data_IF_237047503712
#
_entry.id   IF_237047503712
#
_cell.length_a   1.000
_cell.length_b   1.000
_cell.length_c   1.000
_cell.angle_alpha   90.00
_cell.angle_beta   90.00
_cell.angle_gamma   90.00
#
_symmetry.space_group_name_H-M   'P 1'
#
loop_
_entity.id
_entity.type
_entity.pdbx_description
1 polymer ?
#
# COMPACT_ATOMS: atom_id res chain seq x y z
N UNK A 1 6.90 -8.94 -64.69
CA UNK A 1 6.52 -9.75 -63.70
C UNK A 1 6.91 -9.12 -62.64
N UNK A 2 5.96 -8.25 -61.62
CA UNK A 2 6.39 -7.61 -60.67
C UNK A 2 6.17 -7.80 -59.45
N UNK A 3 7.18 -8.52 -58.23
CA UNK A 3 6.06 -9.01 -57.48
C UNK A 3 5.90 -8.39 -56.11
N UNK A 4 5.03 -7.38 -55.70
CA UNK A 4 4.49 -7.05 -54.35
C UNK A 4 4.93 -7.42 -53.19
N UNK A 5 5.75 -6.90 -52.43
CA UNK A 5 5.98 -7.30 -51.10
C UNK A 5 4.83 -6.45 -50.19
N UNK A 6 3.87 -7.22 -49.63
CA UNK A 6 2.88 -6.61 -48.85
C UNK A 6 4.01 -6.05 -47.22
N UNK A 7 3.34 -5.21 -46.26
CA UNK A 7 4.65 -5.17 -45.05
C UNK A 7 3.94 -6.12 -43.92
N UNK A 8 4.38 -6.43 -43.27
CA UNK A 8 4.18 -7.45 -41.66
C UNK A 8 3.81 -6.48 -40.70
N UNK A 9 2.62 -6.45 -40.47
CA UNK A 9 2.47 -6.05 -38.97
C UNK A 9 3.52 -6.07 -38.37
N UNK A 10 4.19 -5.10 -37.11
CA UNK A 10 4.90 -5.04 -36.22
C UNK A 10 4.33 -5.42 -34.89
N UNK A 11 4.61 -6.27 -34.47
CA UNK A 11 4.27 -6.86 -32.98
C UNK A 11 4.52 -5.69 -31.75
N UNK A 12 3.63 -5.22 -30.95
CA UNK A 12 3.70 -4.24 -29.67
C UNK A 12 5.23 -4.04 -29.25
N UNK A 13 5.96 -2.89 -28.97
CA UNK A 13 6.98 -2.84 -28.60
C UNK A 13 7.01 -3.35 -27.02
N UNK A 14 7.43 -4.50 -26.37
CA UNK A 14 7.92 -4.52 -25.10
C UNK A 14 8.72 -3.68 -24.16
N UNK A 15 8.15 -3.39 -22.98
CA UNK A 15 8.51 -2.60 -22.49
C UNK A 15 10.60 -3.28 -22.60
N UNK A 16 11.63 -1.82 -22.62
CA UNK A 16 12.95 -2.55 -22.42
C UNK A 16 13.26 -3.01 -21.08
N UNK A 17 13.38 -4.24 -21.64
CA UNK A 17 13.78 -5.40 -20.25
C UNK A 17 15.26 -4.28 -19.84
N UNK A 18 15.54 -4.25 -18.91
CA UNK A 18 16.98 -4.00 -18.47
C UNK A 18 18.00 -5.15 -18.64
N UNK A 19 19.38 -4.56 -18.78
CA UNK A 19 20.29 -5.42 -19.51
C UNK A 19 20.79 -6.40 -18.08
N UNK A 20 20.75 -7.81 -18.09
CA UNK A 20 20.85 -8.61 -17.04
C UNK A 20 22.42 -8.48 -17.02
N UNK A 21 23.22 -8.41 -16.43
CA UNK A 21 24.74 -8.04 -15.89
C UNK A 21 24.89 -9.86 -15.96
N UNK A 22 25.46 -10.51 -16.69
CA UNK A 22 25.67 -11.81 -16.54
C UNK A 22 27.33 -11.56 -15.76
N UNK A 23 27.64 -11.98 -14.56
CA UNK A 23 28.86 -11.80 -14.12
C UNK A 23 29.26 -13.10 -14.22
N UNK A 24 30.17 -13.98 -15.11
CA UNK A 24 31.21 -15.20 -14.47
C UNK A 24 31.81 -15.42 -13.94
N UNK A 25 31.71 -15.78 -12.16
CA UNK A 25 33.02 -15.91 -11.49
C UNK A 25 33.45 -17.16 -11.82
N UNK A 26 35.06 -16.84 -12.10
CA UNK A 26 35.88 -17.87 -11.98
C UNK A 26 36.30 -18.39 -10.79
N UNK A 27 36.59 -18.95 -9.98
CA UNK A 27 36.98 -20.40 -8.69
C UNK A 27 38.46 -20.39 -9.07
N UNK A 28 39.19 -19.72 -8.00
CA UNK A 28 40.36 -20.22 -7.54
C UNK A 28 40.42 -20.74 -6.22
N UNK A 29 40.81 -21.91 -5.62
CA UNK A 29 40.73 -22.20 -4.47
C UNK A 29 42.41 -21.97 -4.13
N UNK A 30 42.50 -21.24 -2.92
CA UNK A 30 43.70 -21.46 -2.11
C UNK A 30 43.82 -22.21 -0.40
N UNK A 31 43.77 -23.37 -0.13
CA UNK A 31 43.89 -23.57 1.33
C UNK A 31 44.60 -23.57 1.92
N UNK A 32 45.11 -22.54 3.21
CA UNK A 32 46.31 -22.96 3.98
C UNK A 32 45.89 -22.24 5.25
N UNK A 33 46.44 -23.43 5.92
CA UNK A 33 45.91 -23.62 7.51
C UNK A 33 46.31 -22.41 8.27
N UNK A 34 46.85 -22.08 9.12
CA UNK A 34 47.67 -21.54 10.55
C UNK A 34 46.58 -21.57 12.00
N UNK A 35 47.41 -22.32 12.94
CA UNK A 35 47.03 -22.28 13.94
C UNK A 35 46.49 -21.24 15.32
N UNK A 36 45.55 -21.54 15.66
CA UNK A 36 45.30 -21.00 17.31
C UNK A 36 46.68 -20.24 17.84
N UNK A 37 46.30 -19.03 18.50
CA UNK A 37 46.34 -18.65 19.98
C UNK A 37 45.38 -17.70 20.60
N UNK A 38 45.05 -18.30 21.63
CA UNK A 38 43.94 -18.05 22.46
C UNK A 38 44.15 -16.70 23.18
N UNK A 39 43.50 -15.67 23.21
CA UNK A 39 43.88 -14.51 24.57
C UNK A 39 42.21 -14.44 24.97
N UNK A 40 41.73 -14.62 25.94
CA UNK A 40 41.15 -14.43 27.09
C UNK A 40 40.70 -12.49 27.44
N UNK A 41 40.13 -12.20 26.68
CA UNK A 41 39.40 -11.32 27.24
C UNK A 41 37.91 -11.35 27.85
N UNK A 42 37.65 -11.33 29.22
CA UNK A 42 36.59 -11.37 29.64
C UNK A 42 35.65 -10.16 29.29
N UNK A 43 34.48 -10.34 28.30
CA UNK A 43 33.36 -9.46 28.40
C UNK A 43 32.26 -10.00 29.14
N UNK A 44 31.95 -9.44 30.15
CA UNK A 44 30.13 -9.18 30.79
C UNK A 44 29.37 -8.95 30.07
N UNK A 45 28.05 -9.74 29.92
CA UNK A 45 26.72 -9.46 29.31
C UNK A 45 26.37 -8.75 30.06
N UNK A 46 26.06 -7.23 30.06
CA UNK A 46 24.84 -6.39 30.89
C UNK A 46 23.32 -7.36 30.77
N UNK A 47 22.83 -7.81 31.76
CA UNK A 47 21.56 -8.48 32.34
C UNK A 47 20.74 -8.01 31.40
N UNK A 48 19.81 -8.75 30.55
CA UNK A 48 18.40 -8.02 30.56
C UNK A 48 17.51 -7.93 31.55
N UNK A 49 16.95 -6.57 31.00
CA UNK A 49 15.90 -5.87 32.51
C UNK A 49 14.91 -6.93 31.82
N UNK A 50 14.03 -7.14 32.65
CA UNK A 50 12.53 -7.90 33.05
C UNK A 50 11.73 -7.22 32.31
N UNK A 51 11.48 -8.22 31.40
CA UNK A 51 9.54 -7.64 31.38
C UNK A 51 8.97 -7.05 31.92
N UNK A 52 8.39 -6.21 32.05
CA UNK A 52 7.25 -5.09 33.04
C UNK A 52 5.72 -5.73 32.24
N UNK A 53 5.42 -6.40 32.20
CA UNK A 53 3.89 -6.54 31.50
C UNK A 53 2.72 -5.98 32.30
N UNK A 54 3.14 -4.39 32.72
CA UNK A 54 2.04 -3.34 33.36
C UNK A 54 1.84 -2.44 31.95
N UNK A 55 2.52 -2.25 31.24
CA UNK A 55 2.19 -0.74 30.40
C UNK A 55 1.53 -1.50 28.81
N UNK A 56 1.03 -2.56 28.81
CA UNK A 56 -0.15 -2.85 27.38
C UNK A 56 -1.49 -2.79 28.55
N UNK A 57 -1.49 -2.83 29.38
CA UNK A 57 -2.80 -2.14 29.86
C UNK A 57 -3.71 -0.97 29.95
N UNK A 58 -2.20 -0.12 29.93
CA UNK A 58 -2.11 1.38 29.88
C UNK A 58 -2.67 1.86 28.87
N UNK A 59 -2.53 1.39 27.75
CA UNK A 59 -2.61 2.03 26.10
C UNK A 59 -3.77 1.72 25.80
N UNK A 60 -4.62 0.46 26.28
CA UNK A 60 -5.98 0.57 25.80
C UNK A 60 -6.88 1.59 26.70
N UNK A 61 -6.92 1.61 28.12
CA UNK A 61 -7.38 2.49 28.84
C UNK A 61 -7.52 3.82 28.32
N UNK A 62 -6.39 4.40 27.56
CA UNK A 62 -6.25 5.88 27.13
C UNK A 62 -7.13 5.99 26.12
N UNK A 63 -7.02 5.08 25.08
CA UNK A 63 -7.55 5.11 23.82
C UNK A 63 -9.18 5.65 23.74
N UNK A 64 -9.88 4.92 25.56
CA UNK A 64 -11.04 5.30 25.37
C UNK A 64 -11.51 6.45 26.00
N UNK A 65 -10.65 7.30 26.47
CA UNK A 65 -11.02 8.58 27.20
C UNK A 65 -10.63 10.01 26.28
N UNK A 66 -10.25 9.64 24.65
CA UNK A 66 -10.36 10.53 24.32
C UNK A 66 -11.37 10.90 23.44
N UNK A 67 -12.39 9.90 23.12
CA UNK A 67 -13.80 10.14 22.50
C UNK A 67 -15.07 10.83 23.12
N UNK A 68 -14.55 11.56 24.14
CA UNK A 68 -15.60 12.46 25.23
C UNK A 68 -15.28 14.14 25.11
N UNK A 69 -15.09 14.55 23.90
CA UNK A 69 -14.45 16.01 23.80
C UNK A 69 -16.01 16.67 22.72
N UNK A 70 -17.09 17.27 22.99
CA UNK A 70 -18.09 17.78 22.02
C UNK A 70 -17.24 19.26 21.78
N UNK A 71 -16.86 20.07 21.55
CA UNK A 71 -16.46 21.46 21.24
C UNK A 71 -17.53 22.28 20.26
N UNK A 72 -18.41 22.95 20.79
CA UNK A 72 -19.34 24.06 20.60
C UNK A 72 -18.95 24.97 19.78
N UNK A 73 -19.20 25.10 18.32
CA UNK A 73 -18.66 26.23 17.78
C UNK A 73 -19.81 27.03 17.23
N UNK A 74 -19.65 28.34 17.94
CA UNK A 74 -20.78 29.50 17.86
C UNK A 74 -21.14 30.16 16.38
N UNK A 75 -22.08 30.75 16.04
CA UNK A 75 -22.76 30.96 15.10
C UNK A 75 -22.07 32.38 14.99
N UNK A 76 -21.86 33.06 13.80
CA UNK A 76 -22.14 34.61 13.18
C UNK A 76 -22.61 34.66 11.98
N UNK A 77 -23.37 35.43 12.02
CA UNK A 77 -24.49 36.21 11.76
C UNK A 77 -24.21 36.79 10.25
N UNK A 78 -25.37 36.43 9.28
CA UNK A 78 -26.22 37.25 8.46
C UNK A 78 -25.53 38.63 7.46
N UNK A 79 -25.19 38.38 6.16
CA UNK A 79 -25.03 39.25 5.00
C UNK A 79 -26.01 39.47 4.29
N UNK A 80 -26.94 40.35 3.54
CA UNK A 80 -27.73 40.45 2.79
C UNK A 80 -27.88 40.03 1.69
N UNK A 81 -28.60 39.43 0.97
CA UNK A 81 -28.82 38.99 -0.71
C UNK A 81 -29.58 40.04 -1.16
N UNK A 82 -29.76 40.77 -2.76
CA UNK A 82 -29.83 41.86 -3.29
C UNK A 82 -29.82 40.45 -4.24
N UNK A 83 -31.39 40.68 -4.79
CA UNK A 83 -32.43 39.65 -6.00
C UNK A 83 -31.86 40.98 -6.84
N UNK A 84 -32.08 40.46 -8.03
CA UNK A 84 -31.86 40.93 -8.94
C UNK A 84 -32.85 39.65 -10.16
N UNK A 85 -34.06 40.64 -10.40
CA UNK A 85 -34.85 39.84 -11.56
C UNK A 85 -34.69 40.28 -12.80
N UNK A 86 -34.83 39.34 -13.40
CA UNK A 86 -35.03 39.20 -15.28
C UNK A 86 -36.26 38.38 -15.70
N UNK A 87 -36.80 39.44 -15.89
CA UNK A 87 -38.08 38.81 -17.20
C UNK A 87 -37.60 39.23 -18.32
N UNK A 88 -38.17 38.34 -19.08
CA UNK A 88 -38.41 37.44 -20.37
C UNK A 88 -38.11 36.67 -20.89
N UNK A 89 -39.58 36.45 -21.26
CA UNK A 89 -40.06 35.29 -21.94
C UNK A 89 -39.92 35.22 -23.39
N UNK A 90 -39.54 34.39 -24.02
CA UNK A 90 -39.79 34.29 -25.60
C UNK A 90 -39.26 32.61 -25.88
N UNK A 91 -41.23 31.96 -26.30
CA UNK A 91 -40.86 30.62 -26.43
C UNK A 91 -40.41 30.42 -27.86
N UNK A 92 -39.22 29.49 -28.02
CA UNK A 92 -38.93 29.07 -29.16
C UNK A 92 -39.83 27.16 -29.51
N UNK A 93 -40.42 27.45 -30.51
CA UNK A 93 -40.78 25.93 -30.92
C UNK A 93 -39.97 24.86 -31.00
N UNK A 94 -40.18 23.61 -30.82
CA UNK A 94 -39.12 22.72 -30.60
C UNK A 94 -38.82 22.62 -32.39
N UNK A 95 -37.49 22.85 -32.83
CA UNK A 95 -37.09 21.85 -33.80
C UNK A 95 -36.51 20.40 -33.65
N UNK A 96 -37.54 19.82 -34.45
CA UNK A 96 -37.33 18.47 -34.82
C UNK A 96 -36.29 17.94 -35.45
N UNK A 97 -34.89 18.32 -35.29
CA UNK A 97 -33.87 17.62 -36.17
C UNK A 97 -33.76 16.41 -35.80
N UNK A 98 -33.70 15.13 -36.41
CA UNK A 98 -33.08 13.92 -35.78
C UNK A 98 -31.79 13.85 -35.17
N UNK A 99 -32.05 13.53 -34.09
CA UNK A 99 -30.46 13.61 -33.68
C UNK A 99 -29.39 12.58 -34.13
N UNK A 100 -28.66 12.43 -35.51
CA UNK A 100 -27.51 11.78 -35.76
C UNK A 100 -26.72 11.08 -34.76
N UNK A 101 -27.18 10.01 -34.21
CA UNK A 101 -26.19 9.19 -33.39
C UNK A 101 -25.20 9.02 -33.77
N UNK A 102 -23.83 10.03 -33.06
CA UNK A 102 -22.63 9.68 -33.22
C UNK A 102 -22.59 8.21 -33.32
N UNK A 103 -21.63 7.30 -34.10
CA UNK A 103 -20.94 6.25 -33.91
C UNK A 103 -20.41 6.12 -32.38
N UNK A 104 -20.91 5.06 -31.78
CA UNK A 104 -20.89 4.39 -30.05
C UNK A 104 -18.81 4.35 -30.52
N UNK A 105 -18.42 4.95 -29.74
CA UNK A 105 -16.69 5.15 -29.29
C UNK A 105 -16.48 3.57 -29.22
N UNK A 106 -15.86 2.89 -29.90
CA UNK A 106 -15.24 1.64 -29.67
C UNK A 106 -13.77 1.50 -28.98
N UNK A 107 -13.25 0.72 -28.24
CA UNK A 107 -12.75 0.68 -27.45
C UNK A 107 -12.09 -0.69 -27.71
N UNK A 108 -10.47 -0.81 -27.44
CA UNK A 108 -9.35 -2.39 -27.41
C UNK A 108 -9.83 -2.56 -25.99
N UNK A 109 -10.49 -3.96 -25.98
CA UNK A 109 -10.43 -4.67 -24.63
C UNK A 109 -8.72 -4.24 -24.10
N UNK A 110 -9.06 -3.97 -22.63
CA UNK A 110 -7.49 -3.92 -22.28
C UNK A 110 -7.50 -4.63 -20.55
N UNK A 111 -6.81 -5.50 -20.69
CA UNK A 111 -6.43 -5.56 -18.64
C UNK A 111 -5.28 -5.09 -18.36
N UNK A 112 -5.28 -4.41 -16.76
CA UNK A 112 -4.85 -3.61 -16.08
C UNK A 112 -4.36 -4.77 -14.95
N UNK A 113 -3.16 -5.59 -14.66
CA UNK A 113 -3.07 -6.40 -13.65
C UNK A 113 -2.35 -5.54 -12.27
N UNK A 114 -3.00 -5.36 -11.12
CA UNK A 114 -2.78 -4.98 -10.22
C UNK A 114 -2.19 -5.91 -8.62
N UNK A 115 -1.28 -5.43 -7.98
CA UNK A 115 -0.64 -6.19 -7.17
C UNK A 115 -0.49 -5.22 -5.91
N UNK A 116 -0.33 -5.56 -4.48
CA UNK A 116 -0.22 -4.95 -3.44
C UNK A 116 0.11 -5.33 -2.45
N UNK A 117 1.82 -5.32 -2.09
CA UNK A 117 1.61 -5.80 -0.72
C UNK A 117 1.67 -4.87 0.51
N UNK A 118 1.42 -5.39 1.63
CA UNK A 118 1.69 -5.64 3.27
C UNK A 118 2.36 -4.17 3.97
N UNK A 119 2.46 -3.71 5.11
CA UNK A 119 3.36 -2.85 5.34
C UNK A 119 4.76 -3.32 5.54
N UNK A 120 5.47 -2.12 4.83
CA UNK A 120 6.89 -2.61 4.96
C UNK A 120 7.52 -1.30 5.94
N UNK A 121 7.24 -2.23 7.14
CA UNK A 121 7.98 -1.83 8.37
C UNK A 121 9.27 -2.03 9.16
N UNK A 122 10.78 -1.08 9.42
CA UNK A 122 11.62 -1.53 8.59
C UNK A 122 12.22 -1.56 10.68
N UNK A 123 11.60 -2.71 11.25
CA UNK A 123 12.38 -2.54 13.11
C UNK A 123 14.01 -2.57 12.86
N UNK A 124 14.37 -3.32 14.05
CA UNK A 124 16.07 -2.89 13.86
C UNK A 124 16.20 -4.43 13.55
N UNK A 125 15.85 -5.43 13.89
CA UNK A 125 15.94 -6.62 13.17
C UNK A 125 16.13 -6.82 11.88
N UNK A 126 14.89 -6.51 11.03
CA UNK A 126 15.24 -6.04 9.43
C UNK A 126 16.37 -5.43 8.80
N UNK A 127 16.93 -3.98 9.52
CA UNK A 127 17.82 -3.61 9.54
C UNK A 127 19.13 -4.41 9.87
N UNK A 128 19.30 -5.11 11.13
CA UNK A 128 20.16 -5.49 11.23
C UNK A 128 20.89 -6.91 9.75
N UNK A 129 19.24 -7.68 10.18
CA UNK A 129 19.61 -8.63 8.59
C UNK A 129 20.13 -7.70 7.60
N UNK A 130 19.74 -6.52 7.36
CA UNK A 130 19.83 -6.07 5.92
C UNK A 130 21.71 -5.55 5.89
N UNK A 131 22.01 -5.17 7.07
CA UNK A 131 23.56 -4.90 7.69
C UNK A 131 24.70 -5.92 7.15
N UNK A 132 24.31 -7.06 7.97
CA UNK A 132 24.48 -8.64 7.83
C UNK A 132 24.90 -9.17 6.24
N UNK A 133 23.80 -8.81 5.81
CA UNK A 133 23.81 -9.13 4.52
C UNK A 133 24.54 -7.93 3.26
N UNK A 134 24.73 -7.26 3.58
CA UNK A 134 25.70 -5.72 2.49
C UNK A 134 26.76 -5.75 2.80
N UNK A 135 27.50 -6.59 3.82
CA UNK A 135 29.24 -6.77 3.48
C UNK A 135 29.31 -5.49 4.31
N UNK A 136 28.97 -4.63 5.04
CA UNK A 136 29.33 -3.34 5.73
C UNK A 136 28.50 -2.08 4.66
N UNK A 137 27.45 -2.51 4.24
CA UNK A 137 26.14 -1.52 3.80
C UNK A 137 24.89 -2.23 3.85
N UNK A 138 24.11 -1.59 4.01
CA UNK A 138 22.30 -2.29 4.53
C UNK A 138 22.19 -2.68 2.62
N UNK A 139 21.68 -3.67 2.87
CA UNK A 139 21.62 -4.63 1.34
C UNK A 139 19.85 -5.10 2.09
N UNK A 140 18.65 -4.45 1.57
CA UNK A 140 17.17 -5.38 1.23
C UNK A 140 16.56 -6.33 0.65
N UNK A 141 17.79 -6.41 -0.52
CA UNK A 141 17.16 -7.31 -2.10
C UNK A 141 16.73 -8.53 -1.49
N UNK A 142 16.81 -8.81 -0.22
CA UNK A 142 15.97 -10.08 0.27
C UNK A 142 14.86 -10.17 0.99
N UNK A 143 14.37 -8.57 1.19
CA UNK A 143 12.75 -8.44 1.74
C UNK A 143 11.72 -9.27 0.29
N UNK A 144 12.25 -8.48 -0.65
CA UNK A 144 11.21 -9.43 -2.09
C UNK A 144 11.88 -10.14 -2.34
N UNK A 145 12.24 -10.87 -2.28
CA UNK A 145 13.43 -11.40 -3.10
C UNK A 145 12.20 -13.05 -3.51
N UNK A 146 11.58 -13.50 -3.21
CA UNK A 146 10.59 -14.50 -2.93
C UNK A 146 9.39 -13.73 -3.86
N UNK A 147 8.91 -12.78 -3.78
CA UNK A 147 8.11 -12.63 -4.61
C UNK A 147 8.30 -11.30 -5.87
N UNK A 148 9.08 -11.88 -6.51
CA UNK A 148 10.00 -11.47 -7.29
C UNK A 148 8.64 -11.48 -9.18
N UNK A 149 8.58 -12.77 -8.70
CA UNK A 149 7.68 -13.33 -9.63
C UNK A 149 5.89 -12.75 -10.07
N UNK A 150 5.44 -12.42 -8.52
CA UNK A 150 4.31 -11.72 -8.28
C UNK A 150 4.30 -10.17 -9.02
N UNK A 151 5.55 -9.65 -8.45
CA UNK A 151 6.02 -7.88 -9.43
C UNK A 151 6.15 -7.94 -10.53
N UNK A 152 6.50 -9.16 -10.83
CA UNK A 152 7.13 -8.83 -12.32
C UNK A 152 5.67 -9.38 -13.02
N UNK A 153 4.43 -9.80 -12.52
CA UNK A 153 3.38 -10.69 -13.53
C UNK A 153 2.53 -9.07 -13.28
N UNK A 154 2.60 -8.12 -12.43
CA UNK A 154 1.44 -6.99 -12.31
C UNK A 154 2.00 -5.87 -13.25
N UNK A 155 1.11 -5.12 -13.97
CA UNK A 155 0.62 -4.09 -14.36
C UNK A 155 2.05 -2.71 -14.08
N UNK A 156 0.78 -2.82 -12.56
CA UNK A 156 1.17 -2.43 -11.60
C UNK A 156 1.45 -2.82 -9.93
N UNK A 157 2.46 -2.82 -9.23
CA UNK A 157 3.08 -3.59 -8.67
C UNK A 157 3.24 -2.11 -7.35
N UNK A 158 2.37 -1.99 -5.63
CA UNK A 158 2.10 -1.16 -5.69
C UNK A 158 2.68 -1.55 -3.99
N UNK A 159 3.49 -0.71 -2.88
CA UNK A 159 3.74 -0.58 -1.81
C UNK A 159 3.35 0.20 -0.84
N UNK A 160 3.10 -0.29 0.63
CA UNK A 160 3.36 1.29 1.50
C UNK A 160 4.26 0.96 2.29
N UNK A 161 5.08 2.22 2.22
CA UNK A 161 6.34 2.31 2.93
C UNK A 161 6.06 3.12 3.96
N UNK A 162 6.01 2.50 4.65
CA UNK A 162 5.81 2.55 6.43
C UNK A 162 6.69 3.28 7.23
N UNK A 163 7.25 2.38 6.87
CA UNK A 163 8.78 3.16 7.52
C UNK A 163 9.82 4.88 7.17
N UNK A 164 9.59 5.20 7.96
CA UNK A 164 10.68 6.92 7.25
C UNK A 164 12.45 6.48 6.90
N UNK A 165 13.01 6.86 5.97
CA UNK A 165 14.20 7.00 5.72
C UNK A 165 14.78 8.41 6.20
N UNK A 166 15.51 8.23 7.09
CA UNK A 166 16.04 9.64 7.43
C UNK A 166 17.50 9.54 7.14
N UNK A 167 18.24 10.92 7.83
CA UNK A 167 19.67 10.97 7.58
C UNK A 167 20.24 10.37 8.47
N UNK A 168 21.33 9.72 7.70
CA UNK A 168 22.71 8.72 8.11
C UNK A 168 23.09 9.87 9.55
N UNK A 169 23.03 11.07 9.30
CA UNK A 169 23.25 11.39 10.73
C UNK A 169 22.37 11.34 11.82
N UNK A 170 20.97 11.44 11.61
CA UNK A 170 20.09 10.92 12.61
C UNK A 170 19.97 9.35 13.36
N UNK A 171 21.04 8.74 12.45
CA UNK A 171 20.91 7.43 12.88
C UNK A 171 19.93 6.52 11.95
N UNK A 172 19.94 5.16 12.15
CA UNK A 172 19.18 4.23 11.85
C UNK A 172 18.42 3.15 12.45
N UNK A 173 17.21 2.67 11.54
CA UNK A 173 16.40 1.93 12.57
C UNK A 173 15.12 2.41 13.48
N UNK A 174 14.76 1.70 14.26
CA UNK A 174 14.11 2.12 15.69
C UNK A 174 14.98 2.79 16.43
N UNK A 175 14.38 4.46 16.68
CA UNK A 175 14.94 4.93 18.00
C UNK A 175 14.52 5.29 19.04
N UNK A 176 13.32 4.09 19.44
CA UNK A 176 12.57 4.12 20.92
C UNK A 176 11.03 4.38 20.66
N UNK A 177 10.16 4.47 21.91
CA UNK A 177 8.82 4.89 21.77
C UNK A 177 8.75 5.99 22.13
N UNK A 178 8.16 6.64 21.17
CA UNK A 178 7.46 7.90 21.30
C UNK A 178 5.83 8.23 22.22
N UNK A 179 5.33 9.17 22.16
CA UNK A 179 3.77 9.62 22.41
C UNK A 179 3.01 8.28 22.47
N UNK A 180 2.57 7.78 20.82
CA UNK A 180 1.69 6.90 20.49
C UNK A 180 2.47 6.05 19.51
N UNK A 181 3.70 5.63 19.46
CA UNK A 181 4.62 4.36 19.37
C UNK A 181 5.63 4.69 19.02
N UNK A 182 6.07 3.58 18.49
CA UNK A 182 7.60 3.40 17.79
C UNK A 182 8.04 4.49 17.03
N UNK A 183 9.75 5.25 16.48
CA UNK A 183 9.72 6.35 15.94
C UNK A 183 10.91 5.31 14.85
N UNK A 184 10.48 4.86 13.70
CA UNK A 184 11.39 4.84 13.25
C UNK A 184 12.33 5.99 12.23
N UNK A 185 13.28 5.81 11.57
CA UNK A 185 14.18 6.38 11.10
C UNK A 185 15.51 5.37 10.29
N UNK A 186 15.16 4.34 8.87
CA UNK A 186 15.36 3.08 8.20
C UNK A 186 16.89 3.76 7.15
N UNK A 187 17.74 3.18 7.24
CA UNK A 187 18.91 3.22 5.92
C UNK A 187 17.82 3.84 4.69
N UNK A 188 18.19 4.91 4.01
CA UNK A 188 17.48 4.71 2.56
C UNK A 188 17.88 4.13 1.44
N UNK A 189 18.58 2.85 1.68
CA UNK A 189 19.23 2.37 0.64
C UNK A 189 17.63 1.32 0.95
N UNK A 190 16.67 1.07 1.44
CA UNK A 190 16.04 0.38 1.14
C UNK A 190 14.67 1.09 0.07
N UNK A 191 14.70 2.35 -0.11
CA UNK A 191 14.15 2.77 -1.35
C UNK A 191 15.01 1.98 -2.46
N UNK A 192 16.11 1.81 -2.67
CA UNK A 192 16.90 1.72 -3.84
C UNK A 192 16.26 0.17 -3.79
N UNK A 193 16.43 -0.92 -2.57
CA UNK A 193 15.59 -1.98 -3.16
C UNK A 193 13.93 -2.13 -3.12
N UNK A 194 13.69 -1.34 -3.35
CA UNK A 194 12.09 -1.33 -3.73
C UNK A 194 11.85 -0.85 -5.12
N UNK A 195 12.52 0.06 -5.52
CA UNK A 195 13.11 0.49 -6.96
C UNK A 195 13.66 -0.68 -7.91
N UNK A 196 14.71 -1.59 -7.12
CA UNK A 196 15.44 -2.47 -8.07
C UNK A 196 14.32 -4.09 -7.72
N UNK A 197 13.27 -3.88 -6.96
CA UNK A 197 12.41 -4.56 -6.88
C UNK A 197 11.43 -4.73 -8.26
N UNK A 198 11.26 -3.16 -8.39
CA UNK A 198 10.21 -3.29 -9.19
C UNK A 198 8.59 -2.68 -9.25
N UNK A 199 8.58 -2.19 -8.15
CA UNK A 199 7.53 -1.62 -7.88
C UNK A 199 7.15 -0.39 -8.57
N UNK A 200 5.77 -0.16 -8.77
CA UNK A 200 6.02 1.29 -10.03
C UNK A 200 4.84 2.00 -8.99
N UNK A 201 4.41 1.75 -7.78
CA UNK A 201 3.77 2.73 -7.01
C UNK A 201 3.98 2.68 -5.36
N UNK A 202 4.87 3.94 -4.98
CA UNK A 202 5.30 3.68 -3.13
C UNK A 202 3.99 4.49 -2.69
N UNK A 203 3.68 4.33 -1.59
CA UNK A 203 2.17 4.59 -0.53
C UNK A 203 3.38 5.50 0.71
N UNK A 204 2.68 6.58 0.51
CA UNK A 204 3.33 7.00 2.10
C UNK A 204 2.73 8.34 2.73
N UNK A 205 1.48 7.92 2.35
CA UNK A 205 0.15 8.22 3.51
C UNK A 205 -0.15 7.06 4.39
N UNK A 206 0.57 7.41 5.38
CA UNK A 206 0.79 6.48 6.82
C UNK A 206 0.92 6.89 8.64
N UNK A 207 0.43 6.45 8.92
CA UNK A 207 1.09 7.25 10.32
C UNK A 207 2.32 7.19 11.05
N UNK A 208 3.18 6.95 10.33
CA UNK A 208 4.45 7.01 10.47
C UNK A 208 5.08 8.11 9.82
N UNK A 209 4.69 8.59 8.57
CA UNK A 209 5.10 9.74 7.92
C UNK A 209 5.95 10.67 8.35
N UNK A 210 5.32 11.33 9.59
CA UNK A 210 6.09 12.35 10.21
C UNK A 210 7.16 11.68 11.41
N UNK A 211 7.38 10.79 11.42
CA UNK A 211 8.57 10.21 12.48
C UNK A 211 9.66 10.69 12.46
N UNK A 212 9.69 11.35 12.07
CA UNK A 212 11.15 12.10 11.91
C UNK A 212 11.07 13.55 11.39
N UNK A 213 9.57 14.23 11.34
CA UNK A 213 9.35 15.76 11.25
C UNK A 213 9.59 15.77 9.57
N UNK A 214 9.23 16.97 9.57
CA UNK A 214 8.97 17.60 8.16
C UNK A 214 10.57 17.20 7.38
N UNK A 215 11.66 17.64 8.59
CA UNK A 215 12.91 17.34 7.99
C UNK A 215 13.06 16.33 7.04
N UNK A 216 12.54 15.10 7.84
CA UNK A 216 12.91 13.59 7.53
C UNK A 216 12.15 13.16 6.33
N UNK A 217 11.11 13.62 6.77
CA UNK A 217 9.99 13.38 5.14
C UNK A 217 10.57 14.41 3.84
N UNK A 218 11.54 15.59 4.20
CA UNK A 218 11.60 16.26 3.20
C UNK A 218 13.33 15.44 2.44
N UNK A 219 13.88 15.01 3.19
CA UNK A 219 14.91 14.25 3.07
C UNK A 219 14.75 13.19 2.02
N UNK A 220 13.51 11.73 2.34
CA UNK A 220 12.97 11.20 2.23
C UNK A 220 12.39 11.42 0.41
N UNK A 221 11.62 12.35 0.44
CA UNK A 221 11.01 12.54 -0.37
C UNK A 221 12.36 13.40 -1.86
N UNK A 222 12.97 13.91 -1.44
CA UNK A 222 14.23 14.52 -2.10
C UNK A 222 14.90 13.35 -2.81
N UNK A 223 15.08 12.14 -1.33
CA UNK A 223 15.67 10.91 -2.02
C UNK A 223 15.34 10.18 -3.33
N UNK A 224 13.93 10.29 -3.28
CA UNK A 224 12.85 9.71 -4.41
C UNK A 224 13.01 10.33 -5.39
N UNK A 225 12.68 11.52 -5.25
CA UNK A 225 12.51 12.64 -6.56
C UNK A 225 13.86 12.25 -7.11
N UNK A 226 14.98 12.73 -6.58
CA UNK A 226 16.42 12.78 -7.66
C UNK A 226 17.01 11.46 -7.86
N UNK A 227 16.56 10.52 -7.33
CA UNK A 227 17.09 9.19 -7.92
C UNK A 227 16.20 8.12 -8.63
N UNK A 228 14.62 8.04 -8.58
CA UNK A 228 14.00 7.57 -9.40
C UNK A 228 12.48 8.82 -9.30
N UNK A 229 12.96 9.92 -10.21
CA UNK A 229 11.87 10.73 -10.85
C UNK A 229 10.70 10.15 -11.19
N UNK A 230 11.17 8.76 -12.26
CA UNK A 230 9.45 8.68 -12.69
C UNK A 230 9.25 7.75 -12.15
N UNK A 231 9.48 7.18 -10.64
CA UNK A 231 8.38 6.34 -9.55
C UNK A 231 7.70 7.40 -9.31
N UNK A 232 5.81 7.13 -9.12
CA UNK A 232 5.46 8.03 -8.12
C UNK A 232 5.31 7.59 -6.46
N UNK A 233 5.90 8.80 -5.65
CA UNK A 233 5.64 8.46 -4.14
C UNK A 233 4.23 9.01 -3.82
N UNK A 234 3.15 8.28 -3.51
CA UNK A 234 2.35 8.80 -3.61
C UNK A 234 1.01 9.33 -1.69
N UNK A 235 0.36 9.73 -1.72
CA UNK A 235 0.19 10.16 -0.13
C UNK A 235 0.51 10.95 0.27
N UNK A 236 1.84 11.87 0.28
CA UNK A 236 2.78 12.64 0.33
C UNK A 236 3.53 13.52 -0.43
N UNK A 237 3.50 14.90 -0.18
CA UNK A 237 4.44 16.24 -0.73
C UNK A 237 5.73 16.36 -0.14
N UNK A 238 6.81 16.74 -0.98
CA UNK A 238 8.41 17.15 -0.13
C UNK A 238 7.81 18.25 0.31
N UNK A 239 8.09 18.50 1.82
CA UNK A 239 8.69 19.56 2.52
C UNK A 239 9.62 20.66 1.84
N UNK A 240 10.58 20.11 0.82
CA UNK A 240 11.86 21.18 0.96
C UNK A 240 11.15 21.77 -0.71
N UNK A 241 10.26 20.97 -1.25
CA UNK A 241 9.51 21.54 -2.52
C UNK A 241 8.16 21.12 -2.95
N UNK A 242 7.15 22.07 -2.21
CA UNK A 242 5.93 21.98 -2.41
C UNK A 242 5.28 22.40 -3.31
N UNK A 243 4.34 21.13 -3.29
CA UNK A 243 3.56 21.72 -4.92
C UNK A 243 4.46 21.47 -6.44
N UNK A 244 5.28 20.76 -6.26
CA UNK A 244 6.23 20.56 -7.19
C UNK A 244 5.05 19.66 -8.05
N UNK A 245 6.13 18.75 -9.23
CA UNK A 245 5.11 18.12 -10.73
C UNK A 245 4.96 17.00 -9.94
N UNK A 246 5.27 16.26 -8.50
CA UNK A 246 4.88 14.94 -8.53
C UNK A 246 3.97 15.40 -6.99
N UNK A 247 3.82 16.42 -6.65
CA UNK A 247 2.34 16.30 -5.15
C UNK A 247 1.43 15.76 -5.54
N UNK A 248 1.72 14.88 -5.41
CA UNK A 248 0.07 13.76 -5.11
C UNK A 248 -0.39 13.68 -4.20
N UNK A 249 -0.06 14.87 -3.40
CA UNK A 249 -1.67 15.06 -2.21
C UNK A 249 -2.44 16.12 -2.77
N UNK A 250 -2.17 16.90 -3.88
CA UNK A 250 -3.09 17.82 -4.69
C UNK A 250 -3.41 17.50 -5.97
N UNK A 251 -2.66 16.38 -6.28
CA UNK A 251 -2.64 16.01 -7.51
C UNK A 251 -3.30 14.33 -7.41
N UNK A 252 -3.61 14.24 -8.91
CA UNK A 252 -4.34 12.89 -9.12
C UNK A 252 -2.83 12.10 -10.03
N UNK A 253 -2.43 11.05 -8.82
CA UNK A 253 -1.10 9.96 -9.72
C UNK A 253 -2.14 8.71 -10.99
N UNK A 254 -1.83 9.48 -12.49
CA UNK A 254 -2.60 8.85 -13.49
C UNK A 254 -1.78 7.37 -14.24
N UNK A 255 -2.06 6.17 -13.65
CA UNK A 255 -1.37 5.16 -14.47
C UNK A 255 -2.01 5.12 -15.91
N UNK A 256 -1.65 5.20 -17.27
CA UNK A 256 -1.60 4.52 -18.37
C UNK A 256 -1.31 3.21 -19.14
N UNK A 257 -2.33 2.46 -19.46
CA UNK A 257 -1.87 1.82 -20.74
C UNK A 257 -3.48 0.94 -21.62
N UNK A 258 -2.56 1.18 -22.90
CA UNK A 258 -3.54 1.23 -24.52
C UNK A 258 -4.52 1.92 -24.27
N UNK A 259 -4.63 3.43 -23.23
CA UNK A 259 -5.72 4.62 -23.19
C UNK A 259 -6.83 3.78 -21.92
N UNK A 260 -6.27 2.97 -21.53
CA UNK A 260 -7.18 2.60 -20.05
C UNK A 260 -6.50 3.33 -19.18
N UNK A 261 -7.09 4.52 -18.77
CA UNK A 261 -6.83 5.45 -17.27
C UNK A 261 -7.07 5.37 -15.92
N UNK A 262 -6.36 4.21 -15.19
CA UNK A 262 -6.51 4.32 -13.68
C UNK A 262 -5.86 5.03 -12.86
N UNK A 263 -6.54 5.81 -12.04
CA UNK A 263 -6.84 6.33 -10.91
C UNK A 263 -5.97 6.08 -9.64
N UNK A 264 -5.16 6.55 -9.03
CA UNK A 264 -4.48 5.73 -7.86
C UNK A 264 -4.62 6.86 -6.63
N UNK A 265 -5.13 6.54 -5.78
CA UNK A 265 -5.36 7.27 -4.18
C UNK A 265 -5.08 6.90 -3.03
N UNK A 266 -4.65 7.36 -2.39
CA UNK A 266 -3.92 6.95 -0.80
C UNK A 266 -3.71 7.81 -0.11
N UNK A 267 -4.31 7.31 1.66
CA UNK A 267 -4.64 8.28 2.82
C UNK A 267 -4.25 7.65 4.05
N UNK A 268 -4.08 8.46 5.08
CA UNK A 268 -3.81 7.72 6.27
C UNK A 268 -5.04 8.53 7.24
N UNK A 269 -5.35 7.42 8.06
CA UNK A 269 -6.42 7.81 9.09
C UNK A 269 -5.66 9.17 10.05
N UNK A 270 -4.60 9.08 10.31
CA UNK A 270 -3.88 10.06 10.90
C UNK A 270 -2.30 10.14 11.10
N UNK A 271 -1.29 10.92 12.00
CA UNK A 271 -0.28 10.26 12.05
C UNK A 271 0.24 10.55 13.86
N UNK A 272 1.33 9.50 14.16
CA UNK A 272 1.99 9.48 15.29
C UNK A 272 1.86 10.53 15.95
N UNK A 273 3.30 11.12 16.26
CA UNK A 273 3.48 11.75 17.01
C UNK A 273 3.54 13.39 16.61
N UNK A 274 3.04 13.33 15.49
CA UNK A 274 3.59 14.81 14.66
C UNK A 274 2.00 14.87 13.75
N UNK A 275 0.90 15.43 14.50
CA UNK A 275 -0.24 15.54 13.41
C UNK A 275 -0.06 16.73 12.31
N UNK A 276 -0.85 16.92 11.49
CA UNK A 276 -0.43 17.80 10.77
C UNK A 276 -0.16 19.26 10.91
N UNK A 277 1.25 19.76 10.43
CA UNK A 277 1.30 21.06 10.63
C UNK A 277 0.14 22.17 10.63
N UNK A 278 -0.07 22.81 11.54
CA UNK A 278 -1.42 23.44 11.96
C UNK A 278 -1.57 24.44 10.46
N UNK A 279 -0.75 25.10 9.90
CA UNK A 279 -0.81 25.73 8.58
C UNK A 279 -1.47 24.81 7.59
N UNK A 280 -1.96 23.28 7.59
CA UNK A 280 -2.58 22.85 6.69
C UNK A 280 -2.76 21.52 6.34
N UNK A 281 -1.81 20.86 7.29
CA UNK A 281 -1.83 18.98 6.73
C UNK A 281 -1.54 18.92 4.66
N UNK A 282 -0.85 19.89 4.71
CA UNK A 282 -0.73 19.95 3.41
C UNK A 282 0.33 18.83 2.43
N UNK A 283 1.14 18.68 3.41
CA UNK A 283 1.87 17.37 3.08
C UNK A 283 1.95 15.56 3.35
N UNK A 284 0.87 15.55 4.12
CA UNK A 284 -0.04 14.34 3.97
C UNK A 284 -1.25 14.35 3.19
N UNK A 285 -2.06 13.69 2.22
CA UNK A 285 -2.84 13.02 2.43
C UNK A 285 -4.14 12.59 3.55
N UNK A 286 -4.74 12.78 4.51
CA UNK A 286 -5.90 12.81 5.64
C UNK A 286 -6.98 12.20 4.78
N UNK A 287 -7.52 10.79 5.31
CA UNK A 287 -8.72 9.74 5.32
C UNK A 287 -9.53 11.01 5.80
N UNK A 288 -10.52 11.80 4.88
CA UNK A 288 -12.02 12.64 5.46
C UNK A 288 -12.54 12.15 4.45
N UNK A 289 -14.08 12.24 4.60
CA UNK A 289 -14.84 12.04 3.61
C UNK A 289 -15.12 12.92 2.50
N UNK A 290 -14.53 14.35 2.98
CA UNK A 290 -14.50 15.87 1.96
C UNK A 290 -13.35 15.67 1.13
N UNK A 291 -12.26 15.13 1.85
CA UNK A 291 -11.42 14.49 1.05
C UNK A 291 -11.26 13.41 -0.38
N UNK A 292 -11.61 12.02 0.47
CA UNK A 292 -12.79 11.08 -0.60
C UNK A 292 -13.32 11.67 -1.50
N UNK A 293 -14.41 12.24 -1.52
CA UNK A 293 -15.14 12.50 -2.32
C UNK A 293 -14.94 13.67 -2.99
N UNK A 294 -13.96 14.74 -2.83
CA UNK A 294 -12.88 15.69 -3.46
C UNK A 294 -12.31 14.79 -4.70
N UNK A 295 -11.46 14.08 -3.66
CA UNK A 295 -10.09 13.26 -5.23
C UNK A 295 -10.86 12.33 -5.79
N UNK A 296 -12.08 11.80 -5.87
CA UNK A 296 -12.75 10.67 -6.74
C UNK A 296 -13.18 11.83 -7.61
N UNK A 297 -13.71 12.82 -7.56
CA UNK A 297 -14.20 13.87 -8.43
C UNK A 297 -13.35 14.48 -9.06
N UNK A 298 -11.81 14.54 -8.56
CA UNK A 298 -10.69 15.28 -9.06
C UNK A 298 -10.56 13.97 -10.61
N UNK A 299 -10.37 12.97 -10.26
CA UNK A 299 -9.90 11.81 -10.66
C UNK A 299 -10.68 11.40 -11.92
N UNK A 300 -11.96 10.99 -11.53
CA UNK A 300 -13.26 11.26 -13.05
C UNK A 300 -12.91 12.75 -14.02
N UNK A 301 -13.07 13.98 -13.05
CA UNK A 301 -12.62 15.16 -14.10
C UNK A 301 -11.40 14.80 -15.04
N UNK A 302 -10.09 14.57 -14.21
CA UNK A 302 -8.87 14.45 -14.91
C UNK A 302 -9.23 12.88 -16.26
N UNK A 303 -9.91 12.26 -16.02
CA UNK A 303 -10.43 11.50 -17.07
C UNK A 303 -10.03 9.68 -17.16
N UNK A 304 -10.06 9.67 -15.50
CA UNK A 304 -9.90 7.98 -15.29
C UNK A 304 -11.00 7.63 -15.35
N UNK A 305 -10.63 6.14 -16.43
CA UNK A 305 -12.32 4.91 -16.39
C UNK A 305 -12.52 4.54 -15.12
N UNK A 306 -10.67 4.35 -14.18
CA UNK A 306 -11.18 3.10 -13.06
C UNK A 306 -9.86 3.97 -12.15
N UNK A 307 -10.97 3.73 -10.70
CA UNK A 307 -10.24 4.42 -9.38
C UNK A 307 -9.64 2.95 -8.55
N UNK A 308 -8.33 3.43 -8.10
CA UNK A 308 -7.61 2.25 -6.93
C UNK A 308 -7.63 3.44 -5.86
N UNK A 309 -8.47 3.12 -4.66
CA UNK A 309 -8.19 3.88 -3.15
C UNK A 309 -7.03 2.50 -2.12
N UNK A 310 -5.60 3.43 -1.72
CA UNK A 310 -4.91 2.85 -1.10
C UNK A 310 -4.99 3.37 0.59
N UNK A 311 -5.89 3.46 1.51
CA UNK A 311 -6.11 3.69 2.28
C UNK A 311 -5.39 2.49 3.88
N UNK A 312 -4.76 4.07 4.83
CA UNK A 312 -3.85 3.05 5.72
C UNK A 312 -5.04 4.24 7.18
N UNK A 313 -5.75 2.64 7.61
CA UNK A 313 -6.94 3.10 8.07
C UNK A 313 -6.82 1.65 9.33
N UNK A 314 -8.23 1.82 9.93
CA UNK A 314 -8.57 0.78 11.16
C UNK A 314 -7.72 0.74 12.16
N UNK A 315 -8.28 -0.29 13.02
CA UNK A 315 -7.47 -0.78 14.23
C UNK A 315 -6.38 -1.35 14.31
N UNK A 316 -4.94 -1.00 15.03
CA UNK A 316 -4.06 -2.47 15.20
C UNK A 316 -4.13 -3.22 15.70
N UNK A 317 -3.51 -4.55 15.38
CA UNK A 317 -3.63 -5.68 16.07
C UNK A 317 -4.80 -6.56 15.90
N UNK A 318 -6.08 -6.38 14.71
CA UNK A 318 -6.86 -7.08 15.12
C UNK A 318 -7.54 -7.67 13.80
N UNK A 319 -8.19 -8.93 13.34
CA UNK A 319 -8.89 -9.23 12.36
C UNK A 319 -10.49 -8.84 12.06
N UNK A 320 -10.71 -8.39 12.89
CA UNK A 320 -11.97 -7.47 12.90
C UNK A 320 -12.08 -6.18 12.29
N UNK A 321 -12.94 -5.56 11.49
CA UNK A 321 -13.68 -4.60 11.18
C UNK A 321 -13.81 -3.85 11.48
N UNK A 322 -13.10 -2.48 12.19
CA UNK A 322 -13.43 -1.16 12.43
C UNK A 322 -14.55 -0.50 12.08
N UNK A 323 -15.35 0.35 12.67
CA UNK A 323 -16.41 1.08 12.30
C UNK A 323 -15.66 2.02 11.32
N UNK A 324 -14.51 2.75 11.35
CA UNK A 324 -13.72 3.67 10.10
C UNK A 324 -13.63 2.34 9.20
N UNK A 325 -13.38 1.57 9.03
CA UNK A 325 -12.95 0.90 7.71
C UNK A 325 -14.25 0.62 6.98
N UNK A 326 -15.50 -0.19 8.08
CA UNK A 326 -17.22 -0.37 7.36
C UNK A 326 -17.28 0.84 6.55
N UNK A 327 -17.09 2.30 7.46
CA UNK A 327 -17.72 3.56 6.82
C UNK A 327 -17.29 4.15 5.72
N UNK A 328 -15.65 4.05 5.37
CA UNK A 328 -14.82 4.98 4.17
C UNK A 328 -15.23 3.18 3.03
N UNK A 329 -15.44 2.28 3.51
CA UNK A 329 -15.25 1.15 2.46
C UNK A 329 -16.79 1.04 1.62
N UNK A 330 -17.60 1.80 2.56
CA UNK A 330 -19.29 1.60 1.96
C UNK A 330 -19.09 3.46 1.25
N UNK A 331 -18.38 4.51 1.97
CA UNK A 331 -18.01 5.59 0.86
C UNK A 331 -17.31 5.51 -0.28
N UNK A 332 -16.29 4.33 -0.46
CA UNK A 332 -15.66 3.97 -1.96
C UNK A 332 -16.71 3.17 -2.66
N UNK A 333 -17.20 2.39 -2.21
CA UNK A 333 -18.24 2.07 -3.17
C UNK A 333 -19.39 2.89 -4.02
N UNK A 334 -20.07 3.66 -2.63
CA UNK A 334 -20.86 4.29 -3.43
C UNK A 334 -20.23 5.58 -4.16
N UNK A 335 -19.31 5.64 -4.42
CA UNK A 335 -18.19 6.67 -5.84
C UNK A 335 -17.99 5.80 -6.43
N UNK A 336 -18.26 5.15 -6.74
CA UNK A 336 -17.92 3.59 -7.78
C UNK A 336 -16.16 3.87 -8.14
N UNK A 337 -15.55 3.40 -6.85
CA UNK A 337 -13.82 3.18 -6.65
C UNK A 337 -13.69 1.87 -7.20
N UNK A 338 -13.48 1.57 -8.05
CA UNK A 338 -12.79 0.06 -8.39
C UNK A 338 -12.43 -1.10 -7.32
N UNK A 339 -11.08 -0.75 -6.97
CA UNK A 339 -10.71 -1.43 -6.06
C UNK A 339 -10.15 -0.74 -4.81
N UNK A 340 -9.92 -1.44 -3.68
CA UNK A 340 -9.63 -0.43 -2.36
C UNK A 340 -8.88 -1.72 -1.54
N UNK A 341 -7.56 -1.30 -1.70
CA UNK A 341 -6.43 -1.92 -1.07
C UNK A 341 -5.85 -1.56 0.52
N UNK A 342 -6.17 -2.02 1.64
CA UNK A 342 -6.28 -1.39 3.02
C UNK A 342 -4.33 -1.81 3.64
N UNK A 343 -4.28 -0.81 4.58
CA UNK A 343 -2.72 -0.86 5.49
C UNK A 343 -3.18 -0.94 6.69
N UNK A 344 -2.28 -0.90 7.90
CA UNK A 344 -2.39 -0.21 9.15
C UNK A 344 -2.69 -1.35 10.09
N UNK A 345 -3.82 -2.63 9.89
CA UNK A 345 -4.00 -3.12 11.47
C UNK A 345 -2.73 -4.00 11.47
N UNK A 346 -1.54 -4.12 10.98
CA UNK A 346 -0.38 -5.04 11.00
C UNK A 346 -0.84 -6.78 11.32
N UNK A 347 -2.57 -7.01 10.99
CA UNK A 347 -2.59 -7.98 10.81
C UNK A 347 -3.34 -8.47 9.50
N UNK A 348 -3.59 -9.44 8.86
CA UNK A 348 -4.26 -10.01 7.27
C UNK A 348 -6.12 -9.17 7.61
N UNK A 349 -6.54 -8.79 7.38
CA UNK A 349 -8.12 -8.63 7.23
C UNK A 349 -9.22 -9.39 6.30
N UNK A 350 -10.20 -10.05 6.17
CA UNK A 350 -11.02 -10.25 4.90
C UNK A 350 -11.09 -9.33 3.93
N UNK A 351 -11.43 -9.83 2.84
CA UNK A 351 -11.85 -8.93 2.03
C UNK A 351 -13.25 -9.35 1.50
N UNK A 352 -13.80 -8.46 0.84
CA UNK A 352 -14.98 -8.22 0.38
C UNK A 352 -15.43 -7.36 -0.87
N UNK A 353 -16.42 -7.81 -1.92
CA UNK A 353 -17.13 -7.09 -2.84
C UNK A 353 -18.28 -6.55 -2.71
N UNK A 354 -18.24 -5.16 -2.51
CA UNK A 354 -19.33 -4.63 -1.88
C UNK A 354 -20.11 -3.82 -3.41
N UNK A 355 -21.67 -3.87 -3.38
CA UNK A 355 -21.87 -3.80 -4.78
C UNK A 355 -22.74 -2.19 -4.35
N UNK A 356 -22.56 -1.05 -5.01
CA UNK A 356 -23.79 -0.11 -4.37
C UNK A 356 -25.48 -0.65 -5.67
N UNK A 357 -26.04 0.70 -5.17
CA UNK A 357 -27.50 0.51 -5.63
C UNK A 357 -27.42 0.77 -7.16
N UNK A 358 -26.54 1.18 -8.27
CA UNK A 358 -26.46 1.15 -9.55
C UNK A 358 -25.71 -0.21 -10.00
N UNK A 359 -25.31 -1.12 -9.43
CA UNK A 359 -24.98 -2.39 -9.50
C UNK A 359 -23.22 -2.51 -9.58
N UNK A 360 -22.42 -1.20 -9.50
CA UNK A 360 -21.16 -1.16 -9.15
C UNK A 360 -20.43 -1.65 -8.39
N UNK A 361 -19.51 -2.78 -8.24
CA UNK A 361 -18.73 -3.74 -7.54
C UNK A 361 -17.54 -2.83 -7.54
N UNK A 362 -17.23 -3.10 -5.93
CA UNK A 362 -15.61 -2.45 -5.36
C UNK A 362 -15.60 -3.49 -4.94
N UNK A 363 -14.38 -4.02 -5.27
CA UNK A 363 -13.60 -5.10 -4.74
C UNK A 363 -12.45 -4.25 -3.09
N UNK A 364 -12.72 -4.81 -2.52
CA UNK A 364 -12.23 -4.23 -1.02
C UNK A 364 -11.23 -5.60 -0.33
N UNK A 365 -9.69 -5.20 -0.35
CA UNK A 365 -9.05 -5.63 0.64
C UNK A 365 -8.42 -5.49 2.13
N UNK A 366 -9.50 -5.15 2.89
CA UNK A 366 -9.29 -4.28 4.33
C UNK A 366 -7.93 -4.06 5.09
N UNK A 367 -6.88 -5.31 4.72
CA UNK A 367 -5.46 -5.26 5.76
C UNK A 367 -4.88 -6.30 4.60
N UNK A 368 -3.79 -5.54 4.33
CA UNK A 368 -3.14 -7.04 3.87
C UNK A 368 -1.43 -7.27 5.04
N UNK A 369 -2.09 -7.03 6.41
CA UNK A 369 -0.78 -7.31 7.25
C UNK A 369 0.67 -6.40 7.22
N UNK A 370 1.61 -6.94 7.80
CA UNK A 370 2.84 -6.63 7.72
C UNK A 370 3.85 -7.21 6.76
N UNK A 371 3.92 -6.59 5.36
CA UNK A 371 5.07 -7.90 4.69
C UNK A 371 6.32 -7.58 4.90
N UNK A 372 6.90 -6.84 5.75
CA UNK A 372 8.49 -6.91 6.72
C UNK A 372 8.03 -6.28 7.50
N UNK A 373 8.48 -7.01 9.11
CA UNK A 373 8.50 -6.23 10.34
C UNK A 373 9.44 -7.45 11.15
N UNK A 374 10.12 -6.51 12.01
CA UNK A 374 11.29 -7.17 12.72
C UNK A 374 10.59 -7.70 14.27
N UNK A 375 9.94 -7.19 14.70
CA UNK A 375 9.20 -7.12 16.29
C UNK A 375 8.38 -7.63 16.65
N UNK A 376 7.27 -8.03 15.46
CA UNK A 376 6.04 -8.51 15.86
C UNK A 376 6.24 -10.03 15.82
N UNK A 377 5.25 -10.79 16.57
CA UNK A 377 4.76 -11.40 17.33
C UNK A 377 3.57 -12.52 16.62
N UNK A 378 3.61 -13.86 16.72
CA UNK A 378 2.30 -14.94 16.47
C UNK A 378 1.86 -14.27 14.84
N UNK A 379 0.42 -14.19 14.57
CA UNK A 379 0.03 -13.78 13.08
C UNK A 379 -0.04 -12.53 12.73
N UNK A 380 0.84 -11.90 13.25
CA UNK A 380 0.94 -10.48 12.73
C UNK A 380 2.70 -10.70 11.88
N UNK A 381 2.94 -11.81 12.05
CA UNK A 381 3.96 -12.55 10.82
C UNK A 381 3.54 -12.72 10.02
N UNK A 382 2.33 -13.10 9.81
CA UNK A 382 0.99 -13.52 8.49
C UNK A 382 0.78 -12.08 7.93
N UNK A 383 1.33 -11.74 6.44
CA UNK A 383 0.58 -10.93 5.34
C UNK A 383 0.17 -11.38 4.29
N UNK A 384 0.23 -10.80 3.48
CA UNK A 384 -0.40 -11.08 1.93
C UNK A 384 0.03 -10.29 1.04
N UNK A 385 -0.14 -10.72 -0.35
CA UNK A 385 -0.15 -9.73 -1.63
C UNK A 385 -1.92 -9.94 -2.35
N UNK A 386 -2.63 -8.61 -1.99
CA UNK A 386 -3.57 -8.37 -2.65
C UNK A 386 -3.47 -8.42 -4.03
N UNK A 387 -4.38 -8.90 -4.78
CA UNK A 387 -4.33 -8.83 -6.47
C UNK A 387 -5.63 -8.73 -7.21
N UNK A 388 -5.41 -7.67 -7.91
CA UNK A 388 -7.09 -7.48 -8.69
C UNK A 388 -6.69 -7.04 -10.31
N UNK A 389 -7.65 -8.12 -11.23
CA UNK A 389 -7.68 -7.21 -12.68
C UNK A 389 -8.28 -6.70 -13.26
N UNK A 390 -8.06 -5.11 -13.36
CA UNK A 390 -9.14 -4.20 -13.84
C UNK A 390 -9.39 -4.69 -15.34
N UNK A 391 -10.86 -4.93 -16.04
CA UNK A 391 -11.12 -4.44 -17.33
C UNK A 391 -11.80 -3.90 -17.88
N UNK A 392 -11.22 -3.38 -19.13
CA UNK A 392 -12.01 -2.14 -19.92
C UNK A 392 -12.33 -3.07 -20.79
N UNK A 393 -13.92 -3.30 -21.13
CA UNK A 393 -14.35 -4.05 -22.56
C UNK A 393 -14.48 -2.60 -23.81
N UNK A 394 -15.00 -3.50 -24.94
CA UNK A 394 -14.89 -2.56 -26.01
C UNK A 394 -16.25 -1.71 -25.96
N UNK A 395 -16.81 -1.77 -25.38
CA UNK A 395 -18.23 -0.81 -24.81
C UNK A 395 -17.68 0.52 -23.85
N UNK A 396 -16.01 0.39 -23.24
CA UNK A 396 -15.59 1.13 -22.28
C UNK A 396 -16.40 1.02 -21.06
N UNK A 397 -16.78 -0.29 -20.61
CA UNK A 397 -17.24 -0.62 -19.58
C UNK A 397 -16.17 -1.14 -18.79
N UNK A 398 -16.15 -0.89 -17.72
CA UNK A 398 -14.92 -0.85 -16.42
C UNK A 398 -15.74 -2.28 -15.42
N UNK A 399 -14.51 -3.14 -15.40
CA UNK A 399 -14.96 -3.92 -14.16
C UNK A 399 -13.78 -4.74 -13.94
N UNK A 400 -14.01 -5.52 -12.24
CA UNK A 400 -13.07 -6.09 -11.83
C UNK A 400 -12.91 -7.75 -12.13
N UNK A 401 -12.50 -8.12 -12.58
CA UNK A 401 -13.05 -9.68 -13.51
C UNK A 401 -12.15 -10.74 -12.46
N UNK A 402 -10.67 -10.51 -11.97
CA UNK A 402 -10.51 -11.24 -10.82
C UNK A 402 -10.01 -10.65 -9.92
N UNK A 403 -10.04 -11.44 -8.27
CA UNK A 403 -9.04 -10.91 -7.15
C UNK A 403 -9.06 -11.84 -6.32
N UNK A 404 -7.57 -11.50 -6.06
CA UNK A 404 -6.90 -12.82 -5.45
C UNK A 404 -6.05 -12.08 -4.14
N UNK A 405 -5.69 -13.22 -2.99
CA UNK A 405 -5.22 -13.02 -2.15
C UNK A 405 -4.42 -13.73 -1.80
N UNK A 406 -2.80 -13.89 -2.18
CA UNK A 406 -1.94 -14.68 -1.99
C UNK A 406 -0.77 -14.42 -0.37
N UNK A 407 -0.95 -15.30 0.42
CA UNK A 407 -0.47 -14.93 1.65
C UNK A 407 1.25 -15.24 1.93
N UNK A 408 2.19 -14.30 2.72
CA UNK A 408 3.21 -13.96 2.78
C UNK A 408 3.79 -14.37 4.31
N UNK A 409 4.17 -15.03 4.66
CA UNK A 409 4.92 -15.40 6.13
C UNK A 409 6.55 -14.32 6.39
N UNK A 410 6.42 -14.00 7.73
CA UNK A 410 8.53 -13.53 8.10
C UNK A 410 8.44 -14.39 8.57
N UNK A 411 9.50 -15.32 8.42
CA UNK A 411 10.53 -15.89 9.43
C UNK A 411 11.34 -15.14 9.86
N UNK A 412 11.23 -15.12 11.60
CA UNK A 412 12.35 -14.27 12.45
C UNK A 412 13.30 -15.04 12.84
N UNK A 413 14.13 -16.00 11.76
CA UNK A 413 15.28 -16.77 12.64
C UNK A 413 16.64 -15.77 12.76
N UNK A 414 17.65 -16.23 12.73
CA UNK A 414 18.90 -15.30 13.11
C UNK A 414 19.09 -13.97 11.94
N UNK A 415 18.60 -14.57 10.93
CA UNK A 415 17.98 -13.27 9.99
C UNK A 415 16.73 -13.59 9.58
N UNK A 416 16.39 -11.88 9.12
CA UNK A 416 14.66 -12.24 8.84
C UNK A 416 14.88 -12.35 7.39
N UNK A 417 13.42 -13.29 7.43
CA UNK A 417 13.07 -13.33 5.62
C UNK A 417 11.46 -13.30 5.57
N UNK A 418 11.52 -12.96 4.23
CA UNK A 418 9.48 -13.15 3.81
C UNK A 418 9.65 -14.05 3.01
N UNK A 419 8.62 -15.20 2.83
CA UNK A 419 8.20 -16.24 1.87
C UNK A 419 6.91 -15.94 1.60
N UNK A 420 6.45 -16.38 0.35
CA UNK A 420 5.14 -16.53 -0.01
C UNK A 420 4.61 -17.84 0.83
N UNK A 421 3.74 -18.11 1.33
CA UNK A 421 3.17 -19.50 1.96
C UNK A 421 3.20 -20.47 1.62
N UNK A 422 3.70 -20.58 0.08
CA UNK A 422 4.05 -21.81 -0.71
C UNK A 422 5.17 -22.13 -0.33
N UNK A 423 5.91 -21.05 -0.30
CA UNK A 423 7.50 -21.53 0.16
C UNK A 423 8.31 -21.81 1.32
N UNK A 424 7.09 -21.53 2.37
CA UNK A 424 7.57 -21.27 4.14
C UNK A 424 7.35 -23.18 4.41
N UNK A 425 8.04 -23.55 4.73
CA UNK A 425 8.69 -25.01 5.31
C UNK A 425 8.49 -25.00 6.86
N UNK A 426 8.00 -26.23 6.95
CA UNK A 426 8.27 -26.62 8.51
C UNK A 426 9.90 -26.61 9.47
N UNK A 427 10.97 -26.51 8.56
CA UNK A 427 11.88 -26.21 8.89
C UNK A 427 12.18 -24.13 9.03
N UNK A 428 11.84 -24.00 8.25
CA UNK A 428 11.37 -22.32 8.82
C UNK A 428 10.96 -21.78 9.91
N UNK A 429 9.94 -22.70 9.93
CA UNK A 429 8.93 -21.89 10.98
C UNK A 429 9.68 -22.79 12.40
N UNK A 430 10.25 -23.92 12.41
CA UNK A 430 11.26 -24.39 13.45
C UNK A 430 12.55 -23.14 13.50
N UNK A 431 13.08 -23.07 12.76
CA UNK A 431 13.93 -22.12 12.70
C UNK A 431 13.54 -20.43 13.07
N UNK A 432 12.26 -20.31 13.12
CA UNK A 432 11.54 -18.55 13.30
C UNK A 432 11.71 -18.10 15.22
N UNK A 433 11.63 -17.11 15.61
CA UNK A 433 11.19 -17.15 16.27
C UNK A 433 9.94 -17.12 17.36
N UNK A 434 8.82 -17.59 16.05
CA UNK A 434 7.63 -17.66 16.21
C UNK A 434 7.31 -19.17 15.41
N UNK A 435 8.34 -20.65 16.15
CA UNK A 435 7.77 -21.31 15.84
C UNK A 435 6.77 -22.58 15.75
N UNK A 436 5.74 -21.92 16.52
CA UNK A 436 4.06 -21.69 16.34
C UNK A 436 3.66 -21.33 15.27
N UNK A 437 4.17 -20.39 14.18
CA UNK A 437 3.20 -20.02 12.81
C UNK A 437 3.78 -21.47 12.10
N UNK A 438 3.36 -22.06 11.57
CA UNK A 438 3.99 -23.27 10.76
C UNK A 438 2.83 -23.45 9.79
N UNK A 439 3.16 -24.02 8.29
CA UNK A 439 2.52 -23.75 7.15
C UNK A 439 1.23 -24.00 7.70
N UNK A 440 0.88 -24.93 8.53
CA UNK A 440 -0.82 -25.37 8.47
C UNK A 440 -1.69 -24.29 9.38
N UNK A 441 -0.22 -23.45 10.48
CA UNK A 441 -1.42 -22.64 10.97
C UNK A 441 -1.41 -21.53 10.13
N UNK A 442 -1.06 -21.37 9.60
CA UNK A 442 -0.80 -20.00 8.96
C UNK A 442 -1.86 -20.12 7.64
N UNK A 443 -2.10 -21.90 6.75
CA UNK A 443 -3.39 -22.03 6.14
C UNK A 443 -4.99 -21.77 7.07
N UNK A 444 -4.20 -22.39 8.09
CA UNK A 444 -5.99 -22.32 9.32
C UNK A 444 -6.42 -21.25 9.22
N UNK A 445 -5.02 -19.82 9.86
CA UNK A 445 -5.64 -18.52 10.09
C UNK A 445 -6.36 -17.91 8.27
N UNK A 446 -5.74 -17.94 7.39
CA UNK A 446 -6.48 -17.50 5.97
C UNK A 446 -7.78 -18.18 5.76
N UNK A 447 -8.13 -19.84 6.47
CA UNK A 447 -9.04 -20.14 6.18
C UNK A 447 -10.05 -19.47 7.01
N UNK A 448 -9.80 -19.10 8.20
CA UNK A 448 -10.75 -18.35 9.12
C UNK A 448 -10.95 -16.74 8.47
N UNK A 449 -9.89 -16.12 7.71
CA UNK A 449 -10.06 -15.06 7.09
C UNK A 449 -11.26 -15.12 5.68
N UNK A 450 -11.03 -16.14 4.98
CA UNK A 450 -11.37 -16.10 3.48
C UNK A 450 -12.53 -17.22 3.41
N UNK A 451 -12.50 -18.01 4.47
CA UNK A 451 -13.38 -19.21 4.43
C UNK A 451 -13.15 -20.55 3.18
N UNK A 452 -14.29 -20.64 2.34
CA UNK A 452 -14.67 -21.31 1.38
C UNK A 452 -13.67 -20.95 0.14
N UNK A 453 -13.48 -19.70 -0.09
CA UNK A 453 -12.71 -18.69 -1.30
C UNK A 453 -11.21 -19.18 -0.80
N UNK A 454 -10.67 -19.65 0.59
CA UNK A 454 -9.26 -19.85 0.55
C UNK A 454 -9.23 -21.52 0.05
N UNK A 455 -7.93 -21.94 -0.60
CA UNK A 455 -7.78 -23.47 -1.12
C UNK A 455 -6.09 -23.42 -0.44
N UNK A 456 -6.13 -24.54 0.05
CA UNK A 456 -4.79 -24.78 1.20
C UNK A 456 -3.96 -25.53 0.27
N UNK A 457 -4.12 -26.24 -1.11
CA UNK A 457 -3.63 -27.13 -1.73
C UNK A 457 -2.51 -26.12 -2.93
N UNK A 458 -3.27 -24.65 -2.96
CA UNK A 458 -2.68 -23.65 -3.91
C UNK A 458 -1.85 -22.47 -3.01
N UNK A 459 -2.22 -22.53 -2.10
CA UNK A 459 -2.06 -21.49 -0.50
C UNK A 459 -2.64 -19.94 -1.10
N UNK A 460 -4.18 -19.67 -1.87
CA UNK A 460 -4.24 -18.28 -2.64
C UNK A 460 -6.08 -18.22 -2.08
N UNK A 461 -6.49 -17.10 -1.65
CA UNK A 461 -7.79 -17.20 -1.62
C UNK A 461 -8.15 -16.64 -3.10
N UNK A 462 -9.11 -16.92 -3.44
CA UNK A 462 -9.50 -16.32 -4.83
C UNK A 462 -11.04 -15.87 -4.42
N UNK A 463 -11.64 -14.70 -4.57
CA UNK A 463 -12.63 -13.99 -4.32
C UNK A 463 -13.68 -14.57 -5.00
N UNK A 464 -14.66 -15.00 -4.93
CA UNK A 464 -15.86 -14.82 -5.68
C UNK A 464 -16.69 -13.06 -5.79
N UNK A 465 -16.61 -12.76 -7.17
CA UNK A 465 -17.19 -11.77 -7.45
C UNK A 465 -18.72 -11.45 -7.78
N UNK A 466 -19.10 -12.92 -7.70
CA UNK A 466 -20.72 -12.60 -7.41
C UNK A 466 -21.35 -12.96 -5.91
N UNK A 467 -20.36 -12.61 -4.92
CA UNK A 467 -20.63 -13.26 -3.22
C UNK A 467 -20.98 -11.50 -3.11
N UNK A 468 -21.75 -10.63 -2.86
CA UNK A 468 -21.56 -9.09 -2.95
C UNK A 468 -22.12 -8.71 -1.73
N UNK A 469 -21.63 -7.59 -0.82
CA UNK A 469 -22.07 -7.21 0.20
C UNK A 469 -22.78 -6.06 -0.45
N UNK A 470 -24.04 -5.50 0.25
CA UNK A 470 -24.74 -4.57 0.08
C UNK A 470 -24.27 -3.19 0.41
N UNK A 471 -24.11 -2.12 0.07
CA UNK A 471 -23.10 -0.64 0.68
C UNK A 471 -24.33 -0.34 1.94
N UNK A 472 -25.81 -0.39 1.44
CA UNK A 472 -26.93 -0.57 2.74
C UNK A 472 -26.19 -1.01 4.13
N UNK A 473 -26.25 -2.33 3.96
CA UNK A 473 -25.66 -3.05 5.18
C UNK A 473 -24.70 -2.36 5.72
N UNK A 474 -23.34 -1.87 5.01
CA UNK A 474 -21.83 -1.39 5.48
C UNK A 474 -22.58 -0.12 5.88
N UNK A 475 -23.12 0.93 5.52
CA UNK A 475 -23.73 2.20 6.10
C UNK A 475 -24.55 2.43 7.60
N UNK A 476 -25.14 1.49 7.51
CA UNK A 476 -25.83 0.52 8.15
C UNK A 476 -25.14 0.21 10.37
N UNK A 477 -23.85 -0.24 10.03
CA UNK A 477 -22.52 -0.64 11.36
C UNK A 477 -22.07 0.45 11.35
N UNK A 478 -22.16 1.64 10.86
CA UNK A 478 -20.54 2.54 11.09
C UNK A 478 -21.28 3.49 11.80
#
# INVERSE_FOLDING_TARGET
MSAQHSPKHAAPAKKPRRPRAHVIAAILALVTVAAVVGVKLGWRQPASPATDTKGEAASAALAQQAMGGSAVYGSAQTGSSQAVSLQGSAAVAPSTQPKTSSPAQTFQPVDVNLMMIGDVLLHTGVNNTAYAQGNGSYNYDFVFSDIRDEIDAADVAILNQETVCGDPANGYGYLGMGLQGPIFNSPVTIVDAEARAGFDVILKANNHTYDQGLSGLGYEMDYWRNKYPDLPVIGADNPNNPGGAQDYVHNIYMYQKDGFKVAFLSYTYDTNEYPAPSHNGDYIRYMTEDNVRADVAAARAAGADAIVSCPHWGMQYTTELSAEEQRFSALFAQLDVDVVFGTHPHMDQTAQVIQNDDGHKTVCFYSNGNFVAGDMDGYKNIAGISKATLHRAEDGGVSVTAASFVPTVICRGGQISVHKLANYTDALAASSADPQITPAAADAFCEQLFGSQYDVSTHVATLDLDSTVPVAEKAALG
#
